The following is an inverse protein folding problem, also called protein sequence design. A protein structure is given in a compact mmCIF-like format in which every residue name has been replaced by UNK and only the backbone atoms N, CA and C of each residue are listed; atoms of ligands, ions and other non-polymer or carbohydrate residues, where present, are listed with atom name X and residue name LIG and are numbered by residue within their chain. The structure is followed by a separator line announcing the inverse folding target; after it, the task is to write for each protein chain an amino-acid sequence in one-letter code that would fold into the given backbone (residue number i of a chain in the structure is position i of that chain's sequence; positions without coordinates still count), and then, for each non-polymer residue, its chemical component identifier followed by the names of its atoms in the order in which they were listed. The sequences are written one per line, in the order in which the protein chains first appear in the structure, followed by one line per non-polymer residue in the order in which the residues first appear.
data_IF_142381541664
#
_entry.id   IF_142381541664
#
_cell.length_a   1.000
_cell.length_b   1.000
_cell.length_c   1.000
_cell.angle_alpha   90.00
_cell.angle_beta   90.00
_cell.angle_gamma   90.00
#
_symmetry.space_group_name_H-M   'P 1'
#
loop_
_entity.id
_entity.type
_entity.pdbx_description
1 polymer ?
#
# COMPACT_ATOMS: atom_id res chain seq x y z
N UNK A 1 30.18 -69.77 -13.33
CA UNK A 1 29.14 -69.42 -13.90
C UNK A 1 28.50 -68.19 -13.32
N UNK A 2 28.82 -67.13 -13.07
CA UNK A 2 27.73 -65.77 -12.85
C UNK A 2 27.01 -65.64 -11.26
N UNK A 3 28.08 -65.11 -10.58
CA UNK A 3 28.29 -64.34 -9.34
C UNK A 3 27.04 -63.01 -9.69
N UNK A 4 25.88 -63.26 -8.91
CA UNK A 4 24.81 -62.28 -9.32
C UNK A 4 25.25 -61.17 -8.11
N UNK A 5 25.50 -60.29 -9.14
CA UNK A 5 25.24 -58.28 -7.97
C UNK A 5 24.28 -58.56 -7.90
N UNK A 6 24.36 -57.73 -6.50
CA UNK A 6 22.61 -57.27 -5.83
C UNK A 6 22.94 -55.86 -6.20
N UNK A 7 22.14 -55.34 -6.88
CA UNK A 7 22.45 -53.37 -7.44
C UNK A 7 20.92 -52.97 -6.63
N UNK A 8 21.40 -52.67 -4.87
CA UNK A 8 20.92 -51.75 -4.60
C UNK A 8 20.40 -50.54 -5.23
N UNK A 9 19.32 -50.03 -6.34
CA UNK A 9 18.73 -48.81 -6.93
C UNK A 9 18.54 -48.28 -5.20
N UNK A 10 19.29 -47.57 -4.71
CA UNK A 10 18.46 -46.30 -3.96
C UNK A 10 18.26 -45.11 -4.92
N UNK A 11 16.81 -45.18 -4.82
CA UNK A 11 15.88 -44.15 -5.74
C UNK A 11 15.88 -43.40 -4.81
N UNK A 12 16.39 -42.80 -4.69
CA UNK A 12 16.94 -40.55 -3.73
C UNK A 12 15.46 -40.15 -4.16
N UNK A 13 14.54 -40.21 -3.64
CA UNK A 13 13.31 -39.14 -4.64
C UNK A 13 13.94 -37.59 -3.74
N UNK A 14 14.11 -36.81 -4.00
CA UNK A 14 14.00 -35.61 -4.05
C UNK A 14 12.63 -35.37 -3.49
N UNK A 15 12.00 -34.98 -2.39
CA UNK A 15 11.00 -34.53 -2.49
C UNK A 15 11.01 -32.52 -2.39
N UNK A 16 10.94 -32.37 -3.50
CA UNK A 16 10.70 -30.94 -3.69
C UNK A 16 9.41 -30.36 -2.74
N UNK A 17 10.61 -29.67 -1.34
CA UNK A 17 9.20 -29.01 -0.92
C UNK A 17 8.73 -27.95 -1.41
N UNK A 18 7.83 -27.67 -2.23
CA UNK A 18 7.25 -26.42 -2.87
C UNK A 18 7.40 -25.24 -1.69
N UNK A 19 7.79 -24.45 -1.32
CA UNK A 19 8.07 -23.35 -0.52
C UNK A 19 6.83 -22.59 -0.76
N UNK A 20 5.69 -22.62 -0.09
CA UNK A 20 4.56 -21.24 -0.64
C UNK A 20 5.12 -20.45 -0.09
N UNK A 21 5.72 -19.40 -0.62
CA UNK A 21 6.14 -17.96 0.14
C UNK A 21 5.13 -16.95 0.41
N UNK A 22 5.10 -16.50 1.33
CA UNK A 22 3.90 -15.42 1.43
C UNK A 22 3.83 -14.55 0.62
N UNK A 23 3.08 -14.37 -0.55
CA UNK A 23 2.95 -13.68 -1.82
C UNK A 23 2.11 -12.09 -0.47
N UNK A 24 2.99 -11.04 -0.17
CA UNK A 24 2.45 -9.89 -0.09
C UNK A 24 1.66 -9.08 -1.11
N UNK A 25 0.67 -9.08 -0.81
CA UNK A 25 -0.15 -8.11 -1.44
C UNK A 25 -1.06 -6.70 -0.97
N UNK A 26 -1.37 -5.98 -1.44
CA UNK A 26 -2.07 -5.00 -1.18
C UNK A 26 -2.86 -5.13 0.58
N UNK A 27 -3.83 -5.72 0.34
CA UNK A 27 -4.58 -6.64 1.49
C UNK A 27 -3.49 -6.85 2.84
N UNK A 28 -2.35 -7.52 3.16
CA UNK A 28 -1.95 -8.20 3.70
C UNK A 28 -0.81 -6.85 3.73
N UNK A 29 -0.68 -5.87 3.15
CA UNK A 29 0.27 -4.82 3.54
C UNK A 29 -0.65 -3.91 4.28
N UNK A 30 -1.71 -3.82 4.00
CA UNK A 30 -2.67 -2.82 4.95
C UNK A 30 -3.01 -3.20 6.61
N UNK A 31 -2.76 -4.47 6.86
CA UNK A 31 -2.65 -5.08 7.96
C UNK A 31 -1.70 -5.12 8.88
N UNK A 32 -0.45 -5.44 7.79
CA UNK A 32 0.61 -4.65 8.74
C UNK A 32 1.22 -3.57 9.15
N UNK A 33 0.41 -2.73 8.05
CA UNK A 33 1.00 -1.10 8.57
C UNK A 33 -0.10 -0.78 9.71
N UNK A 34 -1.22 -1.02 9.65
CA UNK A 34 -2.32 -1.04 10.55
C UNK A 34 -1.47 -1.76 12.17
N UNK A 35 -0.49 -2.62 12.34
CA UNK A 35 -0.27 -2.92 13.37
C UNK A 35 1.23 -1.76 13.33
N UNK A 36 2.01 -1.57 12.51
CA UNK A 36 2.59 -0.67 12.97
C UNK A 36 2.70 0.56 13.09
N UNK A 37 1.81 1.40 12.62
CA UNK A 37 0.93 2.41 13.38
C UNK A 37 0.79 2.24 14.55
N UNK A 38 0.08 1.31 14.98
CA UNK A 38 -0.68 1.12 16.23
C UNK A 38 0.73 1.33 17.04
N UNK A 39 1.67 0.77 17.05
CA UNK A 39 2.81 0.66 17.67
C UNK A 39 3.47 2.09 17.68
N UNK A 40 3.10 2.89 16.91
CA UNK A 40 4.29 4.11 16.59
C UNK A 40 3.12 5.17 16.64
N UNK A 41 2.51 5.54 17.75
CA UNK A 41 1.34 6.67 17.75
C UNK A 41 1.66 8.10 17.45
N UNK A 42 3.31 8.01 17.89
CA UNK A 42 3.49 9.46 17.67
C UNK A 42 3.69 10.03 15.79
N UNK A 43 3.35 8.98 15.15
CA UNK A 43 3.60 9.49 13.46
C UNK A 43 1.95 9.91 13.01
N UNK A 44 2.67 11.20 12.13
CA UNK A 44 0.94 12.05 11.73
C UNK A 44 1.14 11.33 10.17
N UNK A 45 -0.07 11.99 9.43
CA UNK A 45 -0.24 11.53 8.58
C UNK A 45 0.49 12.35 7.03
N UNK A 46 0.85 11.58 6.32
CA UNK A 46 1.89 12.12 5.17
C UNK A 46 1.75 13.24 4.84
N UNK A 47 0.85 13.93 4.39
CA UNK A 47 1.12 15.08 3.82
C UNK A 47 0.59 16.01 4.07
N UNK A 48 -0.41 15.94 5.90
CA UNK A 48 -0.82 17.52 6.25
C UNK A 48 -0.59 17.16 8.16
N UNK A 49 0.57 15.97 8.26
CA UNK A 49 0.68 16.22 9.90
C UNK A 49 -0.20 15.85 10.76
N UNK A 50 -1.16 15.50 10.45
CA UNK A 50 -2.24 15.28 11.80
C UNK A 50 -2.42 13.97 12.27
N UNK A 51 -2.75 14.11 13.60
CA UNK A 51 -2.88 13.16 14.59
C UNK A 51 -4.09 12.07 13.95
N UNK A 52 -3.82 10.67 13.73
CA UNK A 52 -5.03 9.81 13.66
C UNK A 52 -4.38 8.51 14.84
N UNK A 53 -6.37 7.66 14.77
CA UNK A 53 -5.67 6.36 15.53
C UNK A 53 -6.49 5.72 14.64
N UNK A 54 -6.38 4.28 15.45
CA UNK A 54 -7.06 3.29 14.76
C UNK A 54 -8.26 2.64 15.28
N UNK A 55 -9.48 2.59 15.26
CA UNK A 55 -10.50 1.74 15.89
C UNK A 55 -10.17 -0.01 15.17
N UNK A 56 -9.95 -1.03 15.25
CA UNK A 56 -9.11 -2.04 14.43
C UNK A 56 -8.73 -1.61 13.52
N UNK A 57 -9.10 -2.06 12.30
CA UNK A 57 -8.26 -1.34 10.89
C UNK A 57 -8.73 -0.05 10.68
N UNK A 58 -10.22 0.56 11.13
CA UNK A 58 -10.43 1.70 10.58
C UNK A 58 -9.62 2.74 11.49
N UNK A 59 -8.99 3.72 10.34
CA UNK A 59 -8.57 4.88 10.95
C UNK A 59 -9.25 6.05 10.84
N UNK A 60 -9.17 7.08 12.10
CA UNK A 60 -9.57 8.36 11.76
C UNK A 60 -8.72 9.22 12.20
N UNK A 61 -9.08 10.47 11.70
CA UNK A 61 -8.14 11.69 11.88
C UNK A 61 -8.52 12.77 12.82
N UNK A 62 -8.00 13.36 13.88
CA UNK A 62 -8.25 14.61 14.72
C UNK A 62 -7.80 15.68 13.74
N UNK A 63 -8.59 16.41 12.92
CA UNK A 63 -8.53 18.15 12.74
C UNK A 63 -8.28 18.87 13.58
N UNK A 64 -8.87 18.24 14.66
CA UNK A 64 -8.60 20.24 15.47
C UNK A 64 -7.04 20.28 15.79
N UNK A 65 -5.91 19.35 16.10
CA UNK A 65 -4.63 19.88 16.30
C UNK A 65 -3.83 20.05 15.19
N UNK A 66 -3.92 19.62 13.86
CA UNK A 66 -3.41 20.27 12.54
C UNK A 66 -3.77 21.17 11.39
N UNK A 67 -5.31 21.83 12.35
CA UNK A 67 -5.98 22.45 11.48
C UNK A 67 -6.35 22.64 9.54
N UNK A 68 -6.19 20.82 10.09
CA UNK A 68 -7.05 20.76 8.50
C UNK A 68 -8.76 21.11 8.44
N UNK A 69 -8.97 21.40 7.39
CA UNK A 69 -10.36 21.54 7.11
C UNK A 69 -11.07 20.96 5.42
N UNK A 70 -12.09 20.02 5.84
CA UNK A 70 -12.25 19.38 4.67
C UNK A 70 -13.07 20.29 3.61
N UNK A 71 -12.37 19.77 2.40
CA UNK A 71 -13.06 20.51 1.44
C UNK A 71 -14.52 20.51 0.37
N UNK A 72 -14.09 19.08 0.09
CA UNK A 72 -15.16 18.70 -0.25
C UNK A 72 -16.53 17.50 0.09
N UNK A 73 -15.75 16.48 0.66
CA UNK A 73 -16.25 15.51 1.11
C UNK A 73 -15.35 15.13 2.15
N UNK A 74 -16.05 15.48 3.51
CA UNK A 74 -15.81 15.16 5.37
C UNK A 74 -15.75 13.99 5.10
N UNK A 75 -16.91 13.04 4.90
CA UNK A 75 -16.56 11.10 5.28
C UNK A 75 -15.44 10.87 4.81
N UNK A 76 -15.03 11.35 4.05
CA UNK A 76 -13.54 10.85 3.28
C UNK A 76 -12.53 11.35 4.28
N UNK A 77 -12.39 12.53 4.30
CA UNK A 77 -11.48 13.55 4.64
C UNK A 77 -11.14 12.78 6.69
N UNK A 78 -12.84 12.44 7.39
CA UNK A 78 -12.39 11.35 8.34
C UNK A 78 -11.84 10.20 8.19
N UNK A 79 -11.40 9.96 7.59
CA UNK A 79 -10.83 8.44 7.66
C UNK A 79 -9.24 8.43 6.79
N UNK A 80 -8.50 7.45 7.57
CA UNK A 80 -7.31 7.32 6.99
C UNK A 80 -7.38 6.06 5.82
N UNK A 81 -6.91 6.70 4.56
CA UNK A 81 -6.61 5.84 3.37
C UNK A 81 -4.67 5.47 3.04
N UNK A 82 -4.86 3.91 2.82
CA UNK A 82 -3.37 4.30 2.64
C UNK A 82 -2.88 4.81 1.43
N UNK A 83 -2.23 5.36 0.95
CA UNK A 83 -1.60 6.21 -0.24
C UNK A 83 -0.62 5.27 -0.51
N UNK A 84 -0.75 5.40 -1.44
CA UNK A 84 0.55 4.72 -2.89
C UNK A 84 1.40 6.19 -3.31
N UNK A 85 2.49 5.94 -2.04
CA UNK A 85 3.67 7.81 -2.82
C UNK A 85 3.78 7.60 -4.31
N UNK A 86 4.13 6.36 -4.73
CA UNK A 86 4.39 6.41 -6.06
C UNK A 86 3.04 5.22 -6.44
N UNK A 87 2.12 6.02 -7.40
CA UNK A 87 0.82 5.78 -7.42
C UNK A 87 0.94 4.15 -8.02
N UNK A 88 -0.12 3.61 -8.17
CA UNK A 88 -0.43 2.00 -8.66
C UNK A 88 -0.47 2.05 -10.30
N UNK A 89 -1.24 3.47 -10.53
CA UNK A 89 -1.03 3.33 -12.04
C UNK A 89 0.02 3.77 -12.80
N UNK A 90 1.33 4.11 -12.14
CA UNK A 90 2.77 4.37 -12.48
C UNK A 90 3.33 3.50 -12.69
N UNK A 91 3.50 2.44 -11.45
CA UNK A 91 4.06 1.76 -11.60
C UNK A 91 3.31 0.25 -12.31
N UNK A 92 1.93 0.18 -12.85
CA UNK A 92 1.19 -0.88 -13.08
C UNK A 92 0.97 -0.76 -14.65
N UNK A 93 0.74 0.82 -15.08
CA UNK A 93 0.13 1.41 -16.94
C UNK A 93 1.06 0.27 -17.73
N UNK A 94 1.90 0.37 -17.27
CA UNK A 94 3.33 -0.52 -18.33
C UNK A 94 2.80 -2.09 -18.42
N UNK A 95 2.38 -2.81 -17.34
CA UNK A 95 1.55 -4.32 -17.60
C UNK A 95 0.86 -4.59 -18.57
N UNK A 96 1.13 -6.14 -19.06
CA UNK A 96 -0.03 -6.42 -19.36
C UNK A 96 -1.10 -6.55 -18.70
N UNK A 97 -1.43 -6.93 -17.89
CA UNK A 97 -2.60 -7.25 -17.00
C UNK A 97 -3.20 -5.86 -16.93
N UNK A 98 -2.44 -4.49 -16.57
CA UNK A 98 -2.99 -3.54 -16.75
C UNK A 98 -3.91 -2.89 -18.12
N UNK A 99 -3.29 -3.42 -19.07
CA UNK A 99 -3.92 -3.29 -20.55
C UNK A 99 -4.96 -4.05 -20.61
N UNK A 100 -5.44 -4.79 -20.10
CA UNK A 100 -6.32 -5.82 -20.37
C UNK A 100 -7.53 -5.61 -19.61
N UNK A 101 -7.56 -4.84 -18.68
CA UNK A 101 -8.47 -4.37 -17.40
C UNK A 101 -8.06 -3.62 -16.33
N UNK A 102 -7.07 -2.88 -16.27
CA UNK A 102 -6.36 -2.12 -15.38
C UNK A 102 -6.31 -2.24 -13.90
N UNK A 103 -5.79 -1.79 -12.70
CA UNK A 103 -5.94 -2.39 -11.82
C UNK A 103 -6.51 -3.01 -10.93
N UNK A 104 -8.00 -3.59 -11.67
CA UNK A 104 -8.57 -4.84 -10.80
C UNK A 104 -8.15 -6.20 -11.64
N UNK A 105 -7.71 -5.71 -13.10
CA UNK A 105 -7.30 -7.12 -13.31
C UNK A 105 -5.63 -7.67 -13.09
N UNK A 106 -4.99 -6.36 -12.95
CA UNK A 106 -3.46 -7.01 -12.06
C UNK A 106 -3.57 -7.16 -10.85
N UNK A 107 -5.31 -7.82 -10.06
CA UNK A 107 -4.81 -8.18 -8.81
C UNK A 107 -4.32 -9.51 -8.97
N UNK A 108 -4.45 -10.05 -9.92
CA UNK A 108 -3.69 -12.46 -9.69
C UNK A 108 -2.12 -11.48 -10.60
N UNK A 109 -1.50 -10.48 -11.33
CA UNK A 109 -0.14 -10.62 -11.97
C UNK A 109 0.54 -10.40 -10.21
N UNK A 110 1.44 -11.51 -9.93
CA UNK A 110 2.52 -11.69 -9.09
C UNK A 110 3.28 -10.28 -9.19
N UNK A 111 4.09 -9.95 -9.71
CA UNK A 111 4.70 -8.59 -10.07
C UNK A 111 4.33 -7.19 -9.70
N UNK A 112 2.70 -7.40 -10.24
CA UNK A 112 1.90 -6.19 -9.94
C UNK A 112 1.50 -6.22 -8.53
N UNK A 113 0.96 -7.38 -7.96
CA UNK A 113 0.99 -7.40 -6.22
C UNK A 113 2.13 -7.63 -5.51
N UNK A 114 3.37 -7.70 -5.49
CA UNK A 114 4.33 -7.69 -5.00
C UNK A 114 5.04 -5.87 -4.83
N UNK A 115 4.59 -4.86 -6.09
CA UNK A 115 4.78 -3.66 -6.12
C UNK A 115 3.61 -2.69 -5.37
N UNK A 116 2.62 -3.29 -5.35
CA UNK A 116 0.92 -2.02 -4.51
C UNK A 116 1.47 -3.03 -3.02
N UNK A 117 1.83 -4.30 -2.54
CA UNK A 117 2.03 -4.72 -1.10
C UNK A 117 3.33 -4.35 -0.27
N UNK A 118 3.93 -3.26 -0.70
CA UNK A 118 5.22 -2.92 -0.93
C UNK A 118 4.55 -1.57 0.35
N UNK A 119 5.63 -1.92 1.42
CA UNK A 119 5.37 -1.11 2.77
C UNK A 119 5.94 0.26 2.51
N UNK A 120 7.38 0.22 2.10
CA UNK A 120 8.37 1.18 1.93
C UNK A 120 6.90 2.22 0.96
N UNK A 121 6.65 1.82 0.03
CA UNK A 121 5.49 2.89 -1.09
C UNK A 121 3.90 3.26 -0.03
N UNK A 122 3.60 2.64 0.91
CA UNK A 122 2.53 3.41 1.61
C UNK A 122 2.47 3.86 2.94
N UNK A 123 1.80 4.75 2.99
CA UNK A 123 1.66 5.89 3.88
C UNK A 123 0.36 6.45 4.51
N UNK A 124 0.18 6.39 5.50
CA UNK A 124 -1.49 7.35 6.39
C UNK A 124 -1.52 8.33 5.86
N UNK A 125 -3.05 8.50 4.43
CA UNK A 125 -3.05 9.72 4.31
C UNK A 125 -4.62 10.35 4.81
N UNK A 126 -5.30 11.43 4.89
CA UNK A 126 -6.24 11.87 5.13
C UNK A 126 -6.94 11.64 3.09
N UNK A 127 -7.94 10.90 3.65
CA UNK A 127 -8.75 10.16 2.39
C UNK A 127 -9.32 11.12 0.90
N UNK A 128 -9.58 12.70 2.00
CA UNK A 128 -10.29 13.71 0.92
C UNK A 128 -8.63 13.75 0.09
N UNK A 129 -7.52 13.84 0.89
CA UNK A 129 -6.41 14.30 0.08
C UNK A 129 -5.48 13.23 -1.02
N UNK A 130 -5.79 12.04 -0.48
CA UNK A 130 -5.82 11.03 -1.33
C UNK A 130 -6.12 10.86 -2.43
N UNK A 131 -7.39 11.17 -2.49
CA UNK A 131 -8.38 11.33 -3.00
C UNK A 131 -8.35 12.39 -4.19
N UNK A 132 -8.21 13.64 -3.91
CA UNK A 132 -7.69 14.68 -4.56
C UNK A 132 -6.52 14.54 -5.51
N UNK A 133 -5.39 13.98 -4.77
CA UNK A 133 -4.11 13.78 -5.45
C UNK A 133 -4.06 12.76 -6.52
N UNK A 134 -4.97 11.88 -6.55
CA UNK A 134 -5.16 10.74 -7.64
C UNK A 134 -4.21 9.91 -8.28
N UNK A 135 -3.24 10.44 -9.45
CA UNK A 135 -2.31 9.66 -9.70
C UNK A 135 -1.43 10.73 -10.15
N UNK A 136 -1.86 12.32 -9.50
CA UNK A 136 -0.79 13.57 -10.04
C UNK A 136 1.11 13.01 -10.05
N UNK A 137 1.59 13.68 -10.45
CA UNK A 137 2.90 13.59 -10.64
C UNK A 137 3.05 14.97 -9.07
N UNK A 138 4.18 14.69 -8.30
CA UNK A 138 4.21 15.48 -7.23
C UNK A 138 4.87 16.93 -8.25
N UNK A 139 4.98 18.08 -7.56
CA UNK A 139 5.50 19.11 -7.94
C UNK A 139 5.79 20.04 -6.81
N UNK A 140 6.70 21.14 -7.26
CA UNK A 140 6.80 22.32 -5.85
C UNK A 140 5.88 23.56 -6.63
N UNK A 141 5.11 24.89 -5.82
CA UNK A 141 4.65 25.75 -6.09
C UNK A 141 5.29 26.78 -5.10
N UNK A 142 5.61 27.72 -5.62
CA UNK A 142 5.84 29.02 -4.97
C UNK A 142 4.51 29.83 -3.87
N UNK A 143 3.75 29.33 -4.41
CA UNK A 143 2.05 30.06 -3.58
C UNK A 143 1.70 28.95 -2.55
N UNK A 144 1.21 29.92 -1.45
CA UNK A 144 0.43 29.15 -0.55
C UNK A 144 -0.50 28.92 -1.00
N UNK A 145 -1.09 27.65 -0.46
CA UNK A 145 -2.62 27.22 -1.14
C UNK A 145 -3.01 27.18 0.54
N UNK A 146 -4.63 27.23 0.68
CA UNK A 146 -5.42 27.10 2.11
C UNK A 146 -6.20 25.89 1.68
N UNK A 147 -6.17 25.36 0.57
CA UNK A 147 -7.48 24.09 -0.15
C UNK A 147 -7.94 23.49 0.96
N UNK A 148 -7.16 23.02 2.29
CA UNK A 148 -7.40 22.50 3.22
C UNK A 148 -7.45 22.79 4.48
N UNK A 149 -7.57 24.10 4.85
CA UNK A 149 -7.21 25.01 6.01
C UNK A 149 -5.41 24.91 5.94
N UNK A 150 -4.50 24.63 7.34
CA UNK A 150 -3.27 24.90 7.53
C UNK A 150 -2.39 23.96 7.17
N UNK A 151 -3.15 22.78 6.43
CA UNK A 151 -2.57 21.47 5.39
C UNK A 151 -2.02 22.71 4.11
N UNK A 152 -0.69 22.23 4.16
CA UNK A 152 0.63 23.02 2.74
C UNK A 152 0.56 22.22 1.47
N UNK A 153 -0.29 21.06 1.73
CA UNK A 153 -0.29 20.09 0.46
C UNK A 153 -1.75 20.51 -0.58
N UNK A 154 -1.00 21.00 -1.44
CA UNK A 154 -2.21 21.34 -2.51
C UNK A 154 -2.11 20.14 -3.77
N UNK A 155 -2.95 19.98 -4.64
CA UNK A 155 -3.66 19.14 -5.53
C UNK A 155 -4.28 19.37 -6.68
#
# INVERSE_FOLDING_TARGET
MKSLKNYFLLAFCLFSTATFAYQQNFNSAKTHLVKIYKSNPEQTTFYCGCEFSFDGKKGSVDFSKCGYTPRKNEARASRIEWEHVMPAENFGRHLQCWRNGGRKECKKDVTFNTMEGDLHNLQPAIGEVNGDRSNYRYSQFTKEFTQYGQCQSAV
#
